data_IF_280409635089
#
_entry.id   IF_280409635089
#
_cell.length_a   1.000
_cell.length_b   1.000
_cell.length_c   1.000
_cell.angle_alpha   90.00
_cell.angle_beta   90.00
_cell.angle_gamma   90.00
#
_symmetry.space_group_name_H-M   'P 1'
#
loop_
_entity.id
_entity.type
_entity.pdbx_description
1 polymer ?
#
# COMPACT_ATOMS: atom_id res chain seq x y z
N UNK A 1 -11.57 -30.37 10.78
CA UNK A 1 -11.11 -29.17 11.30
C UNK A 1 -9.65 -28.66 11.00
N UNK A 2 -9.39 -27.76 10.81
CA UNK A 2 -7.88 -27.20 9.68
C UNK A 2 -7.19 -27.61 10.56
N UNK A 3 -6.01 -28.17 10.05
CA UNK A 3 -4.44 -28.38 10.42
C UNK A 3 -3.94 -27.11 11.89
N UNK A 4 -3.79 -27.33 12.95
CA UNK A 4 -3.50 -26.07 13.42
C UNK A 4 -2.10 -25.31 13.13
N UNK A 5 -1.73 -26.00 12.60
CA UNK A 5 0.14 -25.44 12.39
C UNK A 5 0.21 -24.48 10.97
N UNK A 6 -1.29 -24.50 10.33
CA UNK A 6 -0.89 -23.65 8.96
C UNK A 6 -1.38 -22.37 9.34
N UNK A 7 -0.62 -21.59 10.21
CA UNK A 7 -0.98 -19.89 10.19
C UNK A 7 -1.81 -19.35 8.21
N UNK A 8 -2.80 -19.15 9.09
CA UNK A 8 -3.45 -17.81 7.43
C UNK A 8 -3.03 -16.49 7.79
N UNK A 9 -2.51 -15.67 6.52
CA UNK A 9 -2.48 -14.23 6.85
C UNK A 9 -3.72 -13.51 5.94
N UNK A 10 -4.28 -12.73 6.09
CA UNK A 10 -4.86 -11.70 4.86
C UNK A 10 -4.06 -11.35 3.74
N UNK A 11 -4.83 -11.34 2.81
CA UNK A 11 -3.62 -11.18 1.50
C UNK A 11 -4.28 -9.47 0.87
N UNK A 12 -4.74 -9.28 1.30
CA UNK A 12 -5.18 -7.80 1.55
C UNK A 12 -4.27 -6.85 2.08
N UNK A 13 -3.44 -5.81 1.63
CA UNK A 13 -2.50 -5.05 2.13
C UNK A 13 -2.53 -4.35 2.82
N UNK A 14 -1.91 -3.73 3.96
CA UNK A 14 -2.24 -3.07 4.75
C UNK A 14 -3.05 -4.49 6.37
N UNK A 15 -3.93 -5.16 5.80
CA UNK A 15 -4.75 -5.88 6.77
C UNK A 15 -3.97 -6.61 7.30
N UNK A 16 -3.57 -6.86 9.03
CA UNK A 16 -2.93 -7.54 9.54
C UNK A 16 -4.09 -8.81 10.69
N UNK A 17 -4.80 -8.74 9.87
CA UNK A 17 -5.73 -10.27 10.38
C UNK A 17 -4.98 -11.05 10.34
N UNK A 18 -4.76 -12.32 11.03
CA UNK A 18 -4.00 -13.71 10.96
C UNK A 18 -5.27 -14.28 11.73
N UNK A 19 -5.11 -15.55 11.34
CA UNK A 19 -5.46 -16.72 12.22
C UNK A 19 -4.95 -16.66 13.87
N UNK A 20 -3.78 -16.11 14.27
CA UNK A 20 -3.24 -16.03 15.19
C UNK A 20 -3.41 -14.71 16.44
N UNK A 21 -3.96 -13.52 15.31
CA UNK A 21 -4.05 -12.37 16.02
C UNK A 21 -5.62 -12.07 15.79
N UNK A 22 -6.80 -12.90 15.46
CA UNK A 22 -7.72 -12.95 15.17
C UNK A 22 -8.42 -14.61 15.05
N UNK A 23 -8.64 -15.13 15.65
CA UNK A 23 -9.07 -16.78 15.64
C UNK A 23 -10.31 -17.10 15.07
N UNK A 24 -11.25 -15.77 15.96
CA UNK A 24 -12.35 -16.13 15.56
C UNK A 24 -12.80 -15.75 14.45
N UNK A 25 -12.11 -14.94 13.35
CA UNK A 25 -12.14 -14.20 12.12
C UNK A 25 -12.32 -15.47 11.01
N UNK A 26 -13.46 -15.46 10.09
CA UNK A 26 -13.41 -16.55 8.90
C UNK A 26 -12.43 -15.91 7.81
N UNK A 27 -11.56 -16.72 7.39
CA UNK A 27 -10.90 -16.23 6.28
C UNK A 27 -11.32 -17.57 4.74
N UNK A 28 -11.87 -16.73 3.87
CA UNK A 28 -12.03 -17.57 2.68
C UNK A 28 -10.65 -17.91 1.82
N UNK A 29 -10.85 -18.75 1.38
CA UNK A 29 -9.70 -19.06 0.07
C UNK A 29 -10.17 -18.17 -1.29
N UNK A 30 -8.60 -17.55 -1.73
CA UNK A 30 -8.83 -16.78 -2.92
C UNK A 30 -8.83 -17.70 -4.29
N UNK A 31 -9.89 -17.53 -5.12
CA UNK A 31 -10.10 -17.94 -6.04
C UNK A 31 -9.05 -18.84 -6.83
N UNK A 32 -8.71 -20.31 -7.46
CA UNK A 32 -7.23 -20.51 -8.44
C UNK A 32 -7.86 -20.54 -9.90
N UNK A 33 -9.19 -19.67 -10.07
CA UNK A 33 -9.23 -19.67 -11.56
C UNK A 33 -8.87 -18.72 -11.53
N UNK A 34 -8.01 -18.57 -12.66
CA UNK A 34 -6.50 -17.20 -13.50
C UNK A 34 -7.94 -15.54 -13.30
N UNK A 35 -8.92 -16.23 -14.10
CA UNK A 35 -9.68 -14.25 -14.32
C UNK A 35 -10.22 -14.11 -12.96
N UNK A 36 -10.70 -14.77 -12.15
CA UNK A 36 -11.90 -14.43 -10.94
C UNK A 36 -10.56 -14.24 -10.25
N UNK A 37 -8.75 -14.72 -10.11
CA UNK A 37 -8.06 -13.83 -9.17
C UNK A 37 -7.64 -12.68 -9.56
N UNK A 38 -7.25 -12.71 -10.60
CA UNK A 38 -6.85 -11.01 -11.35
C UNK A 38 -8.31 -10.41 -10.83
N UNK A 39 -9.34 -10.74 -10.96
CA UNK A 39 -10.25 -9.39 -10.11
C UNK A 39 -10.13 -9.02 -9.06
N UNK A 40 -9.95 -10.54 -8.40
CA UNK A 40 -9.45 -10.34 -6.44
C UNK A 40 -8.08 -9.58 -6.12
N UNK A 41 -7.21 -9.41 -7.11
CA UNK A 41 -6.41 -8.95 -6.75
C UNK A 41 -5.89 -7.40 -7.35
N UNK A 42 -7.00 -6.91 -8.71
CA UNK A 42 -6.95 -6.12 -8.62
C UNK A 42 -8.52 -4.81 -7.47
N UNK A 43 -8.95 -5.65 -7.25
CA UNK A 43 -10.20 -5.46 -5.78
C UNK A 43 -9.20 -5.21 -4.45
N UNK A 44 -8.42 -5.75 -4.42
CA UNK A 44 -7.55 -5.47 -3.41
C UNK A 44 -6.69 -4.22 -3.20
N UNK A 45 -6.06 -3.75 -4.82
CA UNK A 45 -5.04 -2.98 -4.71
C UNK A 45 -4.03 -3.45 -4.62
N UNK A 46 -3.92 -4.70 -4.95
CA UNK A 46 -2.48 -5.35 -5.10
C UNK A 46 -1.63 -4.77 -6.23
N UNK A 47 -0.46 -4.43 -5.74
CA UNK A 47 0.55 -4.45 -7.01
C UNK A 47 1.31 -5.75 -7.91
N UNK A 48 1.34 -6.96 -6.66
CA UNK A 48 2.27 -7.86 -7.23
C UNK A 48 1.11 -8.79 -7.31
N UNK A 49 0.75 -9.59 -8.57
CA UNK A 49 0.12 -10.83 -8.35
C UNK A 49 0.42 -12.22 -7.50
N UNK A 50 -0.73 -12.78 -7.51
CA UNK A 50 -0.25 -14.01 -6.62
C UNK A 50 0.32 -15.64 -7.70
N UNK A 51 1.05 -16.10 -6.88
CA UNK A 51 1.79 -17.63 -7.81
C UNK A 51 0.41 -17.97 -8.19
N UNK A 52 0.72 -18.91 -9.62
CA UNK A 52 -0.85 -19.32 -9.93
C UNK A 52 -1.15 -20.77 -9.07
N UNK A 53 -0.24 -21.26 -8.50
CA UNK A 53 -0.56 -22.38 -7.40
C UNK A 53 -0.77 -22.14 -6.21
N UNK A 54 -0.54 -20.78 -5.53
CA UNK A 54 -0.27 -20.55 -4.29
C UNK A 54 -1.66 -20.33 -3.79
N UNK A 55 -2.31 -20.88 -2.56
CA UNK A 55 -3.31 -20.80 -1.53
C UNK A 55 -3.32 -19.83 -0.79
N UNK A 56 -3.85 -18.91 -0.71
CA UNK A 56 -4.23 -17.13 -0.51
C UNK A 56 -5.81 -17.04 0.30
N UNK A 57 -5.48 -16.17 0.98
CA UNK A 57 -6.52 -16.16 1.71
C UNK A 57 -7.04 -14.69 1.81
N UNK A 58 -8.38 -14.20 2.16
CA UNK A 58 -8.99 -12.89 2.46
C UNK A 58 -9.56 -13.00 3.83
N UNK A 59 -9.70 -12.08 4.19
CA UNK A 59 -10.33 -12.46 6.12
C UNK A 59 -11.71 -11.83 5.76
N UNK A 60 -12.96 -12.17 6.54
CA UNK A 60 -14.20 -11.51 6.67
C UNK A 60 -14.64 -9.78 6.58
N UNK A 61 -13.44 -9.50 7.13
CA UNK A 61 -13.54 -7.71 7.45
C UNK A 61 -13.65 -7.15 5.51
N UNK A 62 -13.72 -7.88 4.57
CA UNK A 62 -13.40 -7.64 3.46
C UNK A 62 -14.69 -7.53 2.92
N UNK A 63 -15.86 -8.59 3.15
CA UNK A 63 -16.76 -9.31 2.53
C UNK A 63 -18.03 -8.57 3.27
N UNK A 64 -19.45 -8.48 2.81
CA UNK A 64 -20.55 -8.42 3.45
C UNK A 64 -21.03 -9.59 3.94
N UNK A 65 -21.07 -10.61 5.10
CA UNK A 65 -20.75 -12.00 5.06
C UNK A 65 -21.97 -12.73 5.20
N UNK A 66 -22.95 -11.11 5.26
CA UNK A 66 -25.01 -12.03 5.27
C UNK A 66 -25.03 -12.06 3.81
N UNK A 67 -24.82 -10.85 3.45
CA UNK A 67 -25.44 -10.53 1.63
C UNK A 67 -24.31 -11.61 0.91
N UNK A 68 -23.33 -11.76 1.30
CA UNK A 68 -22.29 -12.37 0.25
C UNK A 68 -22.04 -13.66 0.24
N UNK A 69 -22.21 -14.34 1.22
CA UNK A 69 -22.21 -16.18 1.54
C UNK A 69 -23.17 -16.57 0.87
N UNK A 70 -23.04 -17.35 0.54
CA UNK A 70 -24.22 -18.46 -0.38
C UNK A 70 -24.85 -18.79 1.24
N UNK A 71 -24.34 -19.89 2.05
CA UNK A 71 -24.28 -20.45 3.15
C UNK A 71 -24.34 -19.86 4.58
N UNK A 72 -24.88 -18.37 4.48
CA UNK A 72 -24.72 -17.92 6.01
C UNK A 72 -25.88 -18.48 6.59
N UNK A 73 -27.04 -18.50 6.78
CA UNK A 73 -28.06 -19.09 7.42
C UNK A 73 -27.65 -20.90 7.82
N UNK A 74 -27.32 -21.57 6.86
CA UNK A 74 -26.66 -22.81 7.56
C UNK A 74 -25.59 -22.82 8.27
N UNK A 75 -24.68 -21.95 7.82
CA UNK A 75 -23.37 -22.01 8.85
C UNK A 75 -23.54 -20.96 10.13
N UNK A 76 -24.32 -20.15 10.33
CA UNK A 76 -25.14 -19.69 11.83
C UNK A 76 -25.93 -20.91 12.15
N UNK A 77 -26.60 -21.73 11.95
CA UNK A 77 -27.25 -22.62 13.14
C UNK A 77 -26.60 -24.21 12.93
N UNK A 78 -25.95 -24.20 12.25
CA UNK A 78 -25.76 -25.68 12.41
C UNK A 78 -24.12 -25.60 12.04
N UNK A 79 -23.27 -24.80 11.27
CA UNK A 79 -21.87 -24.89 11.22
C UNK A 79 -21.44 -25.51 10.04
N UNK A 80 -20.36 -25.66 9.73
CA UNK A 80 -19.74 -26.27 8.76
C UNK A 80 -18.79 -25.52 7.44
N UNK A 81 -18.73 -25.56 6.80
CA UNK A 81 -17.97 -25.07 5.21
C UNK A 81 -18.36 -23.79 4.99
N UNK A 82 -17.34 -22.48 4.98
CA UNK A 82 -18.09 -21.31 4.70
C UNK A 82 -18.10 -21.59 3.42
N UNK A 83 -18.61 -19.96 2.17
CA UNK A 83 -18.77 -20.38 0.63
C UNK A 83 -19.56 -19.04 0.52
N UNK A 84 -18.78 -18.26 -0.31
CA UNK A 84 -18.81 -17.22 -1.27
C UNK A 84 -19.76 -17.73 -2.10
N UNK A 85 -20.60 -16.60 -2.40
CA UNK A 85 -21.76 -16.60 -4.12
C UNK A 85 -20.51 -16.48 -4.96
N UNK A 86 -20.93 -17.28 -5.94
CA UNK A 86 -20.16 -17.41 -7.30
C UNK A 86 -19.99 -15.43 -8.01
N UNK A 87 -19.05 -15.09 -8.26
CA UNK A 87 -18.50 -13.95 -8.60
C UNK A 87 -18.53 -13.35 -7.04
N UNK A 88 -18.45 -13.38 -6.35
CA UNK A 88 -18.07 -12.56 -5.27
C UNK A 88 -16.68 -11.96 -5.18
N UNK A 89 -16.79 -10.32 -4.96
CA UNK A 89 -15.42 -10.07 -4.96
C UNK A 89 -15.01 -9.04 -3.61
N UNK A 90 -14.10 -9.03 -2.91
CA UNK A 90 -13.84 -8.44 -1.73
C UNK A 90 -14.49 -6.93 -2.15
N UNK A 91 -14.78 -5.96 -1.44
CA UNK A 91 -15.25 -5.06 -1.65
C UNK A 91 -15.61 -3.91 -0.34
N UNK A 92 -14.60 -4.11 0.53
CA UNK A 92 -14.70 -3.56 2.41
C UNK A 92 -12.97 -3.38 2.88
N UNK A 93 -12.70 -2.02 2.26
CA UNK A 93 -11.58 -2.09 2.38
C UNK A 93 -10.78 -0.86 3.44
N UNK A 94 -11.11 -1.35 4.68
CA UNK A 94 -10.96 -0.33 5.69
C UNK A 94 -9.52 -0.10 6.10
N UNK A 95 -8.66 -0.60 5.93
CA UNK A 95 -7.56 -0.86 6.03
C UNK A 95 -6.60 -0.04 5.18
N UNK A 96 -7.10 0.00 4.01
CA UNK A 96 -6.63 0.92 3.06
C UNK A 96 -7.34 2.57 2.72
N UNK A 97 -8.04 2.60 3.62
CA UNK A 97 -8.07 4.45 4.00
C UNK A 97 -7.33 5.01 4.17
N UNK A 98 -6.60 6.24 3.65
CA UNK A 98 -5.44 6.75 3.65
C UNK A 98 -6.46 7.58 4.61
N UNK A 99 -5.45 7.57 5.66
CA UNK A 99 -5.93 8.68 7.22
C UNK A 99 -5.82 9.94 6.69
N UNK A 100 -7.28 10.61 6.08
CA UNK A 100 -6.94 12.13 5.91
C UNK A 100 -7.24 12.71 6.99
N UNK A 101 -6.51 11.87 8.29
CA UNK A 101 -6.05 12.60 9.75
C UNK A 101 -4.59 13.12 9.49
N UNK A 102 -4.41 14.11 8.32
CA UNK A 102 -3.61 14.92 8.35
C UNK A 102 -3.66 15.85 9.72
N UNK A 103 -3.42 15.91 10.45
CA UNK A 103 -3.39 16.95 11.11
C UNK A 103 -3.16 18.04 10.44
N UNK A 104 -4.36 19.17 10.40
CA UNK A 104 -4.55 20.10 10.18
C UNK A 104 -3.43 20.98 10.29
N UNK A 105 -1.89 21.00 9.70
CA UNK A 105 -1.05 21.86 10.06
C UNK A 105 -1.70 22.68 10.28
N UNK A 106 -1.95 23.32 11.91
CA UNK A 106 -2.49 25.06 12.14
C UNK A 106 -1.70 25.57 11.20
N UNK A 107 -2.21 26.54 10.60
CA UNK A 107 -1.38 27.45 9.65
C UNK A 107 -0.18 28.71 10.53
N UNK A 108 0.97 27.89 10.71
CA UNK A 108 1.61 28.73 11.62
C UNK A 108 2.30 29.74 10.72
N UNK A 109 1.74 31.12 10.56
CA UNK A 109 2.09 32.45 10.30
C UNK A 109 3.65 32.22 10.51
N UNK A 110 4.44 32.13 9.73
CA UNK A 110 5.70 32.75 9.87
C UNK A 110 5.84 33.57 8.61
N UNK A 111 5.44 34.90 9.39
CA UNK A 111 5.89 36.43 8.96
C UNK A 111 7.66 35.96 9.76
N UNK A 112 8.68 36.67 9.33
CA UNK A 112 10.25 37.11 10.28
C UNK A 112 11.50 36.56 10.03
N UNK A 113 11.42 35.52 8.88
CA UNK A 113 12.42 34.93 8.95
C UNK A 113 13.30 35.66 7.55
N UNK A 114 12.19 36.82 6.87
CA UNK A 114 12.58 37.32 5.34
C UNK A 114 13.45 38.85 6.39
N UNK A 115 12.76 39.36 7.06
CA UNK A 115 12.71 40.55 7.86
C UNK A 115 14.25 40.79 7.93
N UNK A 116 14.80 39.84 9.22
CA UNK A 116 16.12 39.08 9.50
C UNK A 116 17.47 39.48 8.81
N UNK A 117 16.93 38.83 7.57
CA UNK A 117 17.66 38.90 6.19
C UNK A 117 17.88 39.94 5.12
N UNK A 118 16.85 40.62 5.38
CA UNK A 118 16.74 41.83 4.54
C UNK A 118 17.22 42.92 5.24
N UNK A 119 17.32 43.15 6.55
CA UNK A 119 17.90 43.91 7.55
C UNK A 119 19.38 44.07 7.40
N UNK A 120 19.91 42.70 7.65
CA UNK A 120 21.29 42.35 7.65
C UNK A 120 22.28 42.85 6.77
N UNK A 121 21.28 42.58 5.15
CA UNK A 121 22.07 42.83 3.60
C UNK A 121 21.78 44.44 3.79
N UNK A 122 20.91 44.91 4.14
CA UNK A 122 20.78 46.85 3.85
C UNK A 122 22.00 47.49 4.87
N UNK A 123 22.44 47.02 6.05
CA UNK A 123 23.47 47.79 7.02
C UNK A 123 25.02 47.87 6.18
N UNK A 124 25.33 47.00 5.53
CA UNK A 124 27.03 46.88 4.93
C UNK A 124 27.27 47.58 3.60
N UNK A 125 26.26 48.39 3.40
CA UNK A 125 26.44 49.26 2.10
C UNK A 125 27.22 50.58 2.43
N UNK A 126 28.30 50.93 3.33
CA UNK A 126 28.80 52.08 3.47
C UNK A 126 30.42 51.37 2.65
N UNK A 127 31.07 52.28 1.63
CA UNK A 127 33.10 51.92 1.42
C UNK A 127 32.60 51.12 0.60
N UNK A 128 32.53 51.55 -1.15
CA UNK A 128 33.44 50.89 -2.65
C UNK A 128 34.78 51.01 -2.72
N UNK A 129 35.14 49.65 -3.42
CA UNK A 129 35.14 49.65 -4.59
C UNK A 129 35.71 48.20 -5.53
N UNK A 130 34.51 48.72 -6.38
CA UNK A 130 35.13 48.09 -8.06
C UNK A 130 36.39 47.03 -7.83
N UNK A 131 36.14 45.48 -8.37
CA UNK A 131 36.53 45.03 -9.56
C UNK A 131 36.24 44.05 -10.31
N UNK A 132 36.02 44.11 -11.69
CA UNK A 132 36.48 42.83 -12.59
C UNK A 132 36.10 41.48 -12.29
N UNK A 133 35.33 40.59 -12.43
CA UNK A 133 35.11 39.54 -13.70
C UNK A 133 33.79 38.78 -13.08
N UNK A 134 33.43 38.00 -14.23
CA UNK A 134 32.41 37.44 -14.20
C UNK A 134 32.88 35.55 -14.65
N UNK A 135 32.69 34.71 -13.90
CA UNK A 135 32.79 33.49 -14.44
C UNK A 135 31.20 32.89 -14.49
N UNK A 136 30.80 31.72 -15.45
CA UNK A 136 30.18 30.91 -16.04
C UNK A 136 29.72 29.53 -15.08
N UNK A 137 28.32 29.77 -14.77
CA UNK A 137 27.82 28.15 -14.50
C UNK A 137 27.90 27.41 -15.00
N UNK A 138 28.33 26.30 -14.60
CA UNK A 138 28.36 24.53 -15.22
C UNK A 138 27.33 23.94 -15.00
N UNK A 139 27.10 23.18 -16.07
CA UNK A 139 25.75 22.28 -16.49
C UNK A 139 25.22 21.42 -15.04
N UNK A 140 23.71 20.96 -15.98
CA UNK A 140 23.02 20.09 -15.23
C UNK A 140 23.93 18.40 -15.93
N UNK A 141 24.34 17.30 -15.19
CA UNK A 141 24.72 15.94 -15.63
C UNK A 141 22.88 14.92 -14.70
N UNK A 142 22.66 14.86 -16.29
CA UNK A 142 22.06 13.59 -15.71
C UNK A 142 22.93 12.24 -16.61
N UNK A 143 22.37 11.10 -15.59
CA UNK A 143 23.21 9.46 -15.80
C UNK A 143 22.28 8.29 -15.71
N UNK A 144 21.93 7.57 -16.58
CA UNK A 144 20.55 6.72 -16.21
C UNK A 144 21.02 5.68 -16.16
N UNK A 145 20.73 4.46 -15.52
CA UNK A 145 20.89 3.78 -14.75
C UNK A 145 21.06 2.19 -16.13
N UNK A 146 21.71 1.32 -16.52
CA UNK A 146 21.55 0.81 -17.76
C UNK A 146 21.39 -0.75 -16.91
N UNK A 147 20.98 -1.64 -18.04
CA UNK A 147 20.36 -3.23 -16.90
C UNK A 147 21.37 -4.21 -17.25
N UNK A 148 21.50 -5.04 -16.34
CA UNK A 148 22.53 -5.52 -16.54
C UNK A 148 21.75 -7.15 -17.03
N UNK A 149 22.15 -7.97 -17.69
CA UNK A 149 21.82 -9.33 -18.80
C UNK A 149 23.32 -9.50 -19.27
N UNK A 150 23.55 -10.95 -18.29
CA UNK A 150 24.56 -11.79 -18.25
C UNK A 150 23.88 -13.30 -18.16
N UNK A 151 24.40 -14.44 -19.38
CA UNK A 151 23.62 -15.15 -19.68
C UNK A 151 24.79 -16.01 -19.10
N UNK A 152 25.27 -17.20 -18.54
CA UNK A 152 26.11 -17.86 -18.60
C UNK A 152 25.58 -19.57 -19.16
N UNK A 153 26.71 -20.09 -20.14
CA UNK A 153 25.95 -21.13 -20.73
C UNK A 153 26.85 -22.04 -19.84
N UNK A 154 26.65 -23.31 -19.35
CA UNK A 154 27.29 -24.89 -19.33
C UNK A 154 28.29 -25.67 -20.43
N UNK A 155 28.95 -26.25 -19.51
CA UNK A 155 30.16 -26.82 -20.86
C UNK A 155 29.62 -28.23 -20.31
#
# INVERSE_FOLDING_TARGET
MSNPNTRKSCAVPLCKSTTVNAPEKLFFVVPMDFQMRQKWIKAMKRLYPFGAKSKVFCCEDHFDIENDMENYIKYKLVGGRIKLKKGILPHKFKCQQECNDKPKKSAAKKPNEIKYFEEILCNDVEAIPSTSDAPKKPEEVFVACYEDDTVMEDP
#
